data_IF_934638040464
#
_entry.id   IF_934638040464
#
_cell.length_a   1.000
_cell.length_b   1.000
_cell.length_c   1.000
_cell.angle_alpha   90.00
_cell.angle_beta   90.00
_cell.angle_gamma   90.00
#
_symmetry.space_group_name_H-M   'P 1'
#
loop_
_entity.id
_entity.type
_entity.pdbx_description
1 polymer ?
#
# COMPACT_ATOMS: atom_id res chain seq x y z
N UNK A 1 52.95 -78.31 -11.81
CA UNK A 1 53.10 -77.16 -11.56
C UNK A 1 51.82 -76.39 -11.52
N UNK A 2 51.29 -75.63 -10.23
CA UNK A 2 50.08 -75.20 -10.25
C UNK A 2 49.69 -73.61 -10.59
N UNK A 3 48.67 -73.51 -11.14
CA UNK A 3 47.96 -72.26 -11.33
C UNK A 3 46.98 -72.11 -11.09
N UNK A 4 46.99 -71.24 -10.05
CA UNK A 4 45.76 -70.81 -9.02
C UNK A 4 44.97 -70.04 -10.11
N UNK A 5 43.29 -70.50 -10.46
CA UNK A 5 42.61 -69.53 -10.85
C UNK A 5 42.05 -68.65 -9.61
N UNK A 6 42.08 -67.21 -10.10
CA UNK A 6 41.09 -66.22 -8.87
C UNK A 6 39.98 -66.20 -9.86
N UNK A 7 38.95 -66.48 -8.84
CA UNK A 7 37.40 -65.89 -9.77
C UNK A 7 37.50 -64.80 -8.95
N UNK A 8 37.01 -63.65 -9.70
CA UNK A 8 36.85 -62.78 -9.33
C UNK A 8 35.28 -62.32 -9.22
N UNK A 9 34.89 -61.42 -7.81
CA UNK A 9 33.58 -61.23 -7.59
C UNK A 9 33.33 -59.76 -8.07
N UNK A 10 32.57 -59.52 -8.74
CA UNK A 10 31.66 -58.33 -9.55
C UNK A 10 30.68 -57.67 -8.88
N UNK A 11 30.76 -57.32 -7.66
CA UNK A 11 30.06 -56.15 -7.21
C UNK A 11 29.12 -55.80 -7.92
N UNK A 12 27.64 -55.78 -8.53
CA UNK A 12 27.39 -54.72 -8.91
C UNK A 12 26.51 -53.58 -7.91
N UNK A 13 26.84 -52.49 -7.92
CA UNK A 13 26.24 -51.67 -7.11
C UNK A 13 25.06 -51.14 -8.02
N UNK A 14 24.14 -51.67 -7.89
CA UNK A 14 22.38 -50.74 -7.77
C UNK A 14 22.70 -49.02 -7.08
N UNK A 15 22.70 -48.70 -8.20
CA UNK A 15 22.58 -46.81 -7.38
C UNK A 15 20.84 -46.61 -7.80
N UNK A 16 20.26 -46.86 -6.75
CA UNK A 16 19.36 -46.07 -6.44
C UNK A 16 18.68 -44.77 -6.78
N UNK A 17 18.77 -44.20 -7.86
CA UNK A 17 18.11 -42.97 -8.06
C UNK A 17 17.03 -42.61 -6.92
N UNK A 18 17.57 -42.16 -5.93
CA UNK A 18 15.89 -41.16 -5.35
C UNK A 18 15.55 -40.30 -6.26
N UNK A 19 14.18 -40.58 -7.12
CA UNK A 19 13.69 -39.51 -7.66
C UNK A 19 13.21 -38.40 -6.38
N UNK A 20 14.24 -37.51 -5.99
CA UNK A 20 13.67 -36.04 -5.26
C UNK A 20 11.94 -35.89 -6.47
N UNK A 21 11.16 -35.82 -4.90
CA UNK A 21 9.55 -35.68 -5.66
C UNK A 21 9.48 -33.88 -6.64
N UNK A 22 9.54 -33.83 -7.40
CA UNK A 22 9.27 -32.77 -8.41
C UNK A 22 8.44 -31.84 -7.13
N UNK A 23 8.71 -30.55 -6.79
CA UNK A 23 8.26 -29.68 -5.78
C UNK A 23 6.89 -29.35 -6.61
N UNK A 24 5.86 -29.70 -5.77
CA UNK A 24 4.70 -29.60 -6.03
C UNK A 24 4.21 -27.95 -6.37
N UNK A 25 4.09 -28.08 -7.52
CA UNK A 25 3.83 -26.99 -8.11
C UNK A 25 2.46 -26.21 -7.31
N UNK A 26 2.43 -24.79 -6.43
CA UNK A 26 1.85 -24.49 -5.69
C UNK A 26 0.82 -24.12 -6.27
N UNK A 27 -0.22 -24.88 -6.44
CA UNK A 27 -1.87 -24.92 -6.92
C UNK A 27 -2.02 -23.76 -6.33
N UNK A 28 -2.79 -22.28 -7.02
CA UNK A 28 -3.69 -21.23 -6.51
C UNK A 28 -4.33 -21.77 -5.19
N UNK A 29 -4.44 -21.59 -3.79
CA UNK A 29 -5.22 -22.19 -3.26
C UNK A 29 -6.76 -22.02 -2.91
N UNK A 30 -6.62 -20.61 -3.49
CA UNK A 30 -8.19 -19.97 -3.40
C UNK A 30 -9.24 -19.89 -4.04
N UNK A 31 -9.19 -21.50 -4.96
CA UNK A 31 -10.17 -22.04 -5.93
C UNK A 31 -10.56 -21.22 -7.14
N UNK A 32 -11.36 -21.28 -7.74
CA UNK A 32 -11.63 -20.52 -8.77
C UNK A 32 -12.43 -19.52 -8.44
N UNK A 33 -12.75 -18.32 -9.55
CA UNK A 33 -12.77 -16.83 -9.06
C UNK A 33 -14.17 -16.69 -8.38
N UNK A 34 -14.23 -16.53 -7.19
CA UNK A 34 -15.47 -16.09 -6.31
C UNK A 34 -16.16 -15.12 -6.73
N UNK A 35 -17.52 -15.63 -7.37
CA UNK A 35 -18.53 -14.85 -7.26
C UNK A 35 -19.19 -13.93 -6.10
N UNK A 36 -18.96 -14.44 -4.86
CA UNK A 36 -19.20 -13.53 -3.85
C UNK A 36 -18.48 -12.50 -3.78
N UNK A 37 -19.56 -10.88 -3.90
CA UNK A 37 -18.99 -9.85 -3.61
C UNK A 37 -17.48 -9.20 -2.42
N UNK A 38 -16.98 -8.90 -2.82
CA UNK A 38 -15.73 -8.87 -1.14
C UNK A 38 -15.46 -7.00 -1.42
N UNK A 39 -15.48 -6.69 -0.51
CA UNK A 39 -14.22 -5.49 0.01
C UNK A 39 -12.66 -5.89 0.43
N UNK A 40 -11.62 -5.48 -0.30
CA UNK A 40 -10.50 -5.51 -0.19
C UNK A 40 -9.76 -4.57 0.47
N UNK A 41 -9.59 -5.05 1.53
CA UNK A 41 -8.84 -4.36 2.50
C UNK A 41 -7.19 -4.67 2.87
N UNK A 42 -6.37 -3.84 2.49
CA UNK A 42 -5.16 -3.73 1.79
C UNK A 42 -4.08 -3.29 2.67
N UNK A 43 -3.20 -3.66 3.08
CA UNK A 43 -1.66 -2.90 3.58
C UNK A 43 -0.12 -3.15 3.02
N UNK A 44 0.02 -2.90 3.65
CA UNK A 44 2.03 -2.25 2.51
C UNK A 44 2.86 -3.37 3.29
N UNK A 45 2.94 -3.70 4.66
CA UNK A 45 3.45 -4.82 4.87
C UNK A 45 3.39 -5.63 6.63
N UNK A 46 4.41 -5.92 6.66
CA UNK A 46 3.64 -7.28 8.32
C UNK A 46 3.33 -6.58 9.49
N UNK A 47 4.09 -5.53 10.14
CA UNK A 47 3.03 -4.34 11.33
C UNK A 47 1.77 -4.39 10.74
N UNK A 48 1.50 -3.53 9.57
CA UNK A 48 0.10 -3.32 9.70
C UNK A 48 -0.79 -4.33 9.34
N UNK A 49 -0.34 -5.06 8.73
CA UNK A 49 -0.71 -6.56 8.53
C UNK A 49 -1.72 -7.82 9.62
N UNK A 50 -0.69 -7.99 10.69
CA UNK A 50 -0.98 -8.48 11.90
C UNK A 50 -2.14 -7.80 11.82
N UNK A 51 -2.08 -6.76 12.34
CA UNK A 51 -3.52 -6.20 13.18
C UNK A 51 -4.54 -5.99 12.55
N UNK A 52 -4.44 -6.45 11.28
CA UNK A 52 -5.68 -6.04 9.83
C UNK A 52 -5.95 -7.72 10.31
N UNK A 53 -5.47 -8.21 10.06
CA UNK A 53 -5.73 -10.07 10.16
C UNK A 53 -6.41 -10.43 11.47
N UNK A 54 -6.00 -9.97 12.35
CA UNK A 54 -6.17 -10.40 14.33
C UNK A 54 -8.25 -9.42 14.07
N UNK A 55 -8.21 -8.80 12.85
CA UNK A 55 -9.74 -8.74 12.93
C UNK A 55 -10.65 -9.12 12.08
N UNK A 56 -10.16 -10.22 11.52
CA UNK A 56 -11.53 -11.24 10.87
C UNK A 56 -11.52 -12.20 11.65
N UNK A 57 -12.86 -12.14 11.08
CA UNK A 57 -13.80 -13.73 12.05
C UNK A 57 -13.98 -14.62 10.56
N UNK A 58 -13.83 -15.85 10.73
CA UNK A 58 -14.10 -16.87 9.91
C UNK A 58 -12.89 -16.22 8.86
N UNK A 59 -11.56 -16.76 9.44
CA UNK A 59 -10.77 -16.51 8.14
C UNK A 59 -10.59 -17.93 7.68
N UNK A 60 -10.56 -17.64 5.88
CA UNK A 60 -10.28 -18.49 5.01
C UNK A 60 -8.93 -18.01 4.74
N UNK A 61 -7.35 -18.41 4.60
CA UNK A 61 -6.28 -18.29 4.23
C UNK A 61 -6.39 -18.81 2.94
N UNK A 62 -5.55 -18.44 1.57
CA UNK A 62 -5.18 -18.84 0.77
C UNK A 62 -4.54 -17.67 -0.17
N UNK A 63 -3.75 -19.05 -1.07
CA UNK A 63 -2.53 -18.07 -1.74
C UNK A 63 -2.61 -18.49 -3.21
N UNK A 64 -2.49 -17.09 -3.77
CA UNK A 64 -1.73 -17.15 -5.30
C UNK A 64 -0.26 -16.25 -5.62
N UNK A 65 0.18 -16.93 -6.70
CA UNK A 65 1.80 -16.28 -6.73
C UNK A 65 2.79 -16.10 -5.63
N UNK A 66 2.23 -16.62 -4.17
CA UNK A 66 3.38 -16.39 -3.45
C UNK A 66 2.52 -15.58 -2.92
N UNK A 67 1.46 -14.53 -2.83
CA UNK A 67 0.93 -14.18 -2.11
C UNK A 67 -0.15 -13.98 -1.06
N UNK A 68 -0.36 -14.10 0.09
CA UNK A 68 -1.15 -14.62 1.54
C UNK A 68 -2.28 -14.05 0.86
N UNK A 69 -3.57 -14.41 0.91
CA UNK A 69 -5.12 -13.43 0.76
C UNK A 69 -5.81 -14.56 2.38
N UNK A 70 -6.57 -13.72 2.90
CA UNK A 70 -7.54 -14.23 3.67
C UNK A 70 -8.98 -13.74 3.44
N UNK A 71 -9.88 -14.35 3.18
CA UNK A 71 -11.08 -14.33 2.98
C UNK A 71 -11.81 -14.34 4.60
N UNK A 72 -12.63 -13.40 5.03
CA UNK A 72 -13.05 -13.71 5.93
C UNK A 72 -13.96 -12.52 6.09
N UNK A 73 -14.82 -12.02 7.71
CA UNK A 73 -15.58 -10.88 7.53
C UNK A 73 -14.94 -9.63 8.19
N UNK A 74 -14.97 -8.67 8.59
CA UNK A 74 -14.56 -7.58 9.34
C UNK A 74 -16.24 -6.40 9.48
N UNK A 75 -16.26 -6.12 10.63
CA UNK A 75 -17.36 -5.79 11.27
C UNK A 75 -18.78 -6.54 10.62
N UNK A 76 -18.73 -7.78 10.36
CA UNK A 76 -20.19 -8.21 9.93
C UNK A 76 -19.60 -8.17 8.07
N UNK A 77 -18.62 -7.53 7.76
CA UNK A 77 -18.64 -7.25 6.03
C UNK A 77 -17.81 -8.24 5.54
N UNK A 78 -18.44 -8.77 4.24
CA UNK A 78 -16.99 -9.55 3.49
C UNK A 78 -16.06 -9.05 2.84
N UNK A 79 -14.91 -9.64 3.36
CA UNK A 79 -13.57 -8.97 3.11
C UNK A 79 -12.70 -9.95 2.37
N UNK A 80 -11.55 -9.40 1.91
CA UNK A 80 -10.22 -9.97 1.19
C UNK A 80 -9.12 -9.46 2.04
N UNK A 81 -8.55 -9.75 2.64
CA UNK A 81 -7.64 -8.92 3.06
C UNK A 81 -5.87 -9.02 2.80
N UNK A 82 -4.87 -8.74 2.27
CA UNK A 82 -3.95 -8.87 1.87
C UNK A 82 -2.78 -7.89 1.81
N UNK A 83 -1.64 -8.73 1.73
CA UNK A 83 -0.41 -7.65 2.07
C UNK A 83 0.06 -6.95 0.45
N UNK A 84 -0.02 -5.65 0.54
CA UNK A 84 0.10 -5.26 -1.25
C UNK A 84 2.19 -5.42 -1.28
N UNK A 85 2.69 -5.82 -0.35
CA UNK A 85 4.33 -5.54 -0.29
C UNK A 85 4.70 -3.84 -0.35
N UNK A 86 5.63 -3.81 0.04
CA UNK A 86 6.19 -2.46 0.23
C UNK A 86 6.57 -2.08 -1.32
N UNK A 87 6.31 -0.70 -1.70
CA UNK A 87 6.48 0.00 -2.76
C UNK A 87 5.55 -0.14 -4.13
N UNK A 88 5.73 0.98 -5.10
CA UNK A 88 4.62 0.96 -6.14
C UNK A 88 4.57 -0.35 -6.79
N UNK A 89 5.91 -0.76 -7.22
CA UNK A 89 6.24 -1.84 -8.35
C UNK A 89 4.58 -3.10 -7.19
N UNK A 90 4.93 -3.21 -6.01
CA UNK A 90 4.37 -4.81 -5.54
C UNK A 90 2.93 -3.85 -5.44
N UNK A 91 2.74 -3.05 -4.71
CA UNK A 91 1.53 -2.86 -4.38
C UNK A 91 0.53 -2.84 -5.85
N UNK A 92 0.96 -2.15 -7.24
CA UNK A 92 -0.09 -2.34 -8.31
C UNK A 92 0.07 -3.36 -9.17
N UNK A 93 0.92 -4.51 -8.97
CA UNK A 93 1.13 -5.91 -9.07
C UNK A 93 0.05 -6.92 -8.17
N UNK A 94 0.23 -6.79 -6.89
CA UNK A 94 -0.64 -7.18 -5.84
C UNK A 94 -2.13 -6.68 -6.26
N UNK A 95 -2.12 -5.58 -6.62
CA UNK A 95 -3.65 -4.51 -6.28
C UNK A 95 -4.61 -5.36 -8.01
N UNK A 96 -3.65 -5.80 -8.81
CA UNK A 96 -4.34 -6.28 -10.04
C UNK A 96 -4.33 -7.76 -9.74
N UNK A 97 -3.44 -8.43 -9.17
CA UNK A 97 -3.84 -9.59 -9.03
C UNK A 97 -5.02 -10.30 -8.16
N UNK A 98 -5.92 -9.16 -7.57
CA UNK A 98 -6.77 -9.33 -6.39
C UNK A 98 -7.79 -9.24 -7.10
N UNK A 99 -7.53 -8.26 -8.02
CA UNK A 99 -8.85 -8.40 -8.75
C UNK A 99 -9.17 -9.13 -10.17
N UNK A 100 -8.06 -9.74 -10.61
CA UNK A 100 -7.98 -11.03 -11.59
C UNK A 100 -8.71 -11.99 -10.72
N UNK A 101 -8.78 -12.10 -9.09
CA UNK A 101 -8.97 -13.47 -8.45
C UNK A 101 -10.13 -13.11 -8.23
N UNK A 102 -10.77 -12.20 -7.42
CA UNK A 102 -12.32 -12.16 -6.25
C UNK A 102 -13.05 -11.28 -6.89
N UNK A 103 -14.06 -11.23 -6.70
CA UNK A 103 -15.17 -9.86 -7.13
C UNK A 103 -15.02 -8.78 -6.28
N UNK A 104 -14.20 -7.90 -6.20
CA UNK A 104 -13.79 -6.89 -5.67
C UNK A 104 -14.89 -5.82 -6.33
N UNK A 105 -15.74 -5.57 -4.68
CA UNK A 105 -16.32 -4.21 -5.23
C UNK A 105 -16.12 -2.90 -4.92
N UNK A 106 -15.01 -2.63 -4.45
CA UNK A 106 -14.19 -1.46 -3.39
C UNK A 106 -13.21 -2.00 -2.85
N UNK A 107 -12.22 -1.21 -3.52
CA UNK A 107 -10.79 -0.96 -2.43
C UNK A 107 -10.48 0.29 -1.81
N UNK A 108 -10.21 -0.71 -0.44
CA UNK A 108 -9.76 -0.13 1.17
C UNK A 108 -8.24 -0.37 1.38
N UNK A 109 -7.50 0.79 1.13
CA UNK A 109 -6.20 1.05 1.37
C UNK A 109 -5.63 1.15 3.13
N UNK A 110 -5.32 0.53 3.99
CA UNK A 110 -5.20 0.81 5.30
C UNK A 110 -3.49 0.65 5.68
N UNK A 111 -3.04 1.72 6.57
CA UNK A 111 -1.52 1.81 6.72
C UNK A 111 -1.32 2.79 7.44
N UNK A 112 0.31 3.00 7.20
CA UNK A 112 1.20 4.06 8.07
C UNK A 112 1.61 4.65 7.21
N UNK A 113 2.30 6.11 7.31
CA UNK A 113 2.87 7.07 6.59
C UNK A 113 3.58 8.49 6.96
N UNK A 114 4.08 8.87 6.70
CA UNK A 114 5.15 9.97 7.08
C UNK A 114 4.19 11.11 7.61
N UNK A 115 3.66 12.23 7.84
CA UNK A 115 3.49 13.30 8.04
C UNK A 115 4.10 14.63 7.18
N UNK A 116 3.09 15.24 6.10
CA UNK A 116 3.48 15.87 5.32
C UNK A 116 2.82 17.78 6.17
N UNK A 117 1.86 17.86 6.11
CA UNK A 117 1.14 18.81 6.79
C UNK A 117 1.77 19.15 8.43
N UNK A 118 2.23 20.61 8.49
CA UNK A 118 2.95 20.63 9.27
C UNK A 118 1.49 20.73 10.79
N UNK A 119 0.59 20.97 10.58
CA UNK A 119 -0.90 20.77 11.27
C UNK A 119 -0.60 19.34 11.88
N UNK A 120 -0.69 18.59 11.14
CA UNK A 120 -0.71 17.19 11.99
C UNK A 120 0.44 16.35 12.87
N UNK A 121 0.44 15.40 13.64
CA UNK A 121 1.25 15.21 14.58
C UNK A 121 0.87 13.41 14.39
N UNK A 122 1.63 13.10 14.77
CA UNK A 122 2.30 11.20 14.75
C UNK A 122 0.97 11.02 15.27
N UNK A 123 0.06 9.78 15.22
CA UNK A 123 -0.85 9.30 15.05
C UNK A 123 -2.08 9.58 14.76
N UNK A 124 -2.23 10.52 14.55
CA UNK A 124 -3.26 11.44 13.62
C UNK A 124 -3.71 10.28 12.38
N UNK A 125 -4.82 10.25 11.75
CA UNK A 125 -5.31 9.48 10.50
C UNK A 125 -5.32 10.16 9.86
N UNK A 126 -4.77 10.32 8.40
CA UNK A 126 -5.21 11.29 7.06
C UNK A 126 -5.79 10.38 6.02
N UNK A 127 -7.11 10.93 5.86
CA UNK A 127 -8.06 10.14 4.74
C UNK A 127 -8.18 11.20 3.31
N UNK A 128 -6.86 11.08 2.63
CA UNK A 128 -6.63 12.27 1.55
C UNK A 128 -7.81 12.38 0.35
N UNK A 129 -8.65 12.83 -0.40
CA UNK A 129 -9.67 13.14 -1.23
C UNK A 129 -8.68 12.62 -2.82
N UNK A 130 -7.91 12.54 -2.69
CA UNK A 130 -6.85 12.17 -3.87
C UNK A 130 -5.29 11.85 -3.98
N UNK A 131 -4.75 11.15 -4.17
CA UNK A 131 -3.55 9.92 -4.36
C UNK A 131 -2.72 10.63 -5.41
N UNK A 132 -1.52 10.95 -5.34
CA UNK A 132 -0.45 11.35 -6.66
C UNK A 132 0.74 10.64 -6.64
N UNK A 133 1.12 10.31 -7.71
CA UNK A 133 2.73 9.95 -7.62
C UNK A 133 3.80 10.45 -8.09
N UNK A 134 4.21 11.20 -7.11
CA UNK A 134 5.22 12.23 -7.08
C UNK A 134 6.33 12.33 -7.68
N UNK A 135 6.81 11.07 -7.41
CA UNK A 135 8.46 10.72 -8.65
C UNK A 135 8.10 10.13 -9.94
N UNK A 136 6.87 10.25 -10.46
CA UNK A 136 6.11 10.13 -12.20
C UNK A 136 7.09 11.28 -12.12
N UNK A 137 7.96 11.24 -12.70
CA UNK A 137 8.75 12.92 -13.46
C UNK A 137 9.79 12.29 -13.89
N UNK A 138 10.18 13.27 -14.75
CA UNK A 138 11.25 13.93 -15.40
C UNK A 138 12.38 14.26 -14.95
N UNK A 139 13.63 14.41 -14.74
CA UNK A 139 14.84 14.99 -14.43
C UNK A 139 15.84 16.09 -15.23
N UNK A 140 15.48 17.16 -15.18
CA UNK A 140 15.50 18.56 -15.53
C UNK A 140 17.05 18.93 -15.86
N UNK A 141 17.13 19.34 -16.78
CA UNK A 141 18.62 19.41 -16.96
C UNK A 141 19.06 20.79 -16.69
N UNK A 142 20.25 20.91 -16.18
CA UNK A 142 20.75 22.66 -15.16
C UNK A 142 21.08 23.20 -16.43
N UNK A 143 20.96 24.17 -16.09
CA UNK A 143 21.03 25.99 -16.75
C UNK A 143 21.66 26.25 -16.65
N UNK A 144 22.78 27.31 -16.91
CA UNK A 144 23.98 28.29 -17.64
C UNK A 144 23.40 29.23 -16.07
N UNK A 145 22.27 29.96 -16.01
CA UNK A 145 21.63 30.82 -15.00
C UNK A 145 21.22 30.40 -13.78
N UNK A 146 21.38 28.56 -13.26
CA UNK A 146 21.44 28.20 -12.17
C UNK A 146 19.43 27.71 -12.32
N UNK A 147 19.40 26.36 -11.66
CA UNK A 147 17.90 25.74 -11.67
C UNK A 147 18.06 24.60 -12.59
N UNK A 148 16.56 24.60 -12.98
CA UNK A 148 16.55 23.29 -14.02
C UNK A 148 15.61 23.91 -15.02
N UNK A 149 15.77 23.16 -16.11
CA UNK A 149 14.93 23.36 -17.23
C UNK A 149 14.20 22.06 -17.42
N UNK A 150 12.64 22.39 -17.58
CA UNK A 150 11.49 20.95 -18.16
C UNK A 150 11.65 19.89 -18.63
N UNK A 151 11.70 19.30 -18.43
CA UNK A 151 12.30 17.87 -19.53
C UNK A 151 11.22 18.32 -21.31
N UNK A 152 11.47 18.18 -21.67
CA UNK A 152 11.01 17.71 -23.39
C UNK A 152 9.89 17.09 -23.32
N UNK A 153 9.74 16.25 -22.68
CA UNK A 153 8.46 14.99 -22.76
C UNK A 153 7.94 15.04 -21.48
N UNK A 154 6.71 16.26 -21.54
CA UNK A 154 5.59 16.30 -20.38
C UNK A 154 4.33 16.71 -20.84
N UNK A 155 3.58 15.99 -20.34
CA UNK A 155 2.32 15.70 -20.35
C UNK A 155 1.46 16.80 -19.51
N UNK A 156 0.55 17.66 -20.21
CA UNK A 156 -0.03 18.93 -19.80
C UNK A 156 0.72 20.13 -18.79
N UNK A 157 -0.12 20.69 -18.08
CA UNK A 157 0.31 21.88 -17.70
C UNK A 157 1.94 21.49 -16.80
N UNK A 158 2.66 22.21 -16.39
CA UNK A 158 4.01 21.93 -15.76
C UNK A 158 3.21 22.03 -14.25
N UNK A 159 3.73 20.69 -13.58
CA UNK A 159 3.63 21.05 -11.84
C UNK A 159 4.81 21.44 -11.21
N UNK A 160 4.30 21.96 -10.20
CA UNK A 160 5.48 22.26 -9.40
C UNK A 160 6.67 21.27 -9.27
N UNK A 161 8.20 21.71 -9.80
CA UNK A 161 9.53 21.08 -9.53
C UNK A 161 9.98 20.86 -8.21
N UNK A 162 10.39 20.01 -7.74
CA UNK A 162 11.55 19.78 -6.53
C UNK A 162 13.01 19.70 -6.88
N UNK A 163 13.46 20.73 -7.28
CA UNK A 163 14.85 21.11 -7.43
C UNK A 163 14.68 20.57 -9.62
N UNK A 164 15.84 19.19 -9.43
CA UNK A 164 15.81 19.08 -11.00
C UNK A 164 14.00 17.99 -11.18
N UNK A 165 13.69 17.72 -10.18
CA UNK A 165 13.13 16.84 -10.44
C UNK A 165 11.18 17.21 -10.74
N UNK A 166 10.71 16.87 -11.72
CA UNK A 166 9.75 17.98 -12.49
C UNK A 166 8.44 16.23 -12.62
N UNK A 167 7.46 16.54 -12.00
CA UNK A 167 6.66 15.44 -11.73
C UNK A 167 5.72 15.90 -12.63
N UNK A 168 5.48 14.66 -13.40
CA UNK A 168 4.40 14.48 -15.05
C UNK A 168 3.53 13.42 -14.39
N UNK A 169 2.36 13.99 -15.18
CA UNK A 169 1.31 13.03 -15.46
C UNK A 169 1.02 11.97 -16.12
N UNK A 170 0.64 10.78 -15.95
CA UNK A 170 0.94 9.33 -16.54
C UNK A 170 -0.31 9.13 -17.74
N UNK A 171 -0.02 8.75 -18.56
CA UNK A 171 -1.43 8.03 -19.58
C UNK A 171 -1.64 6.79 -19.02
N UNK A 172 -3.02 7.16 -18.55
CA UNK A 172 -3.51 6.21 -18.05
C UNK A 172 -5.26 5.24 -19.11
N UNK A 173 -5.27 4.65 -19.48
CA UNK A 173 -6.37 3.44 -20.07
C UNK A 173 -7.52 3.24 -19.20
N UNK A 174 -8.93 3.30 -19.89
CA UNK A 174 -9.71 2.22 -18.97
C UNK A 174 -10.65 2.05 -20.17
N UNK A 175 -11.29 1.07 -19.83
CA UNK A 175 -12.23 0.17 -20.80
C UNK A 175 -13.28 1.63 -21.64
N UNK A 176 -13.09 3.03 -21.24
CA UNK A 176 -14.37 3.41 -21.95
C UNK A 176 -13.78 4.56 -22.46
N UNK A 177 -12.70 4.89 -23.24
CA UNK A 177 -11.96 5.40 -23.73
C UNK A 177 -10.62 5.70 -24.26
N UNK A 178 -9.81 6.70 -24.74
CA UNK A 178 -8.43 7.14 -24.71
C UNK A 178 -8.02 7.62 -23.72
N UNK A 179 -6.52 6.78 -23.79
CA UNK A 179 -6.04 6.88 -22.22
C UNK A 179 -5.96 8.44 -21.76
N UNK A 180 -6.07 8.79 -21.23
CA UNK A 180 -6.06 10.65 -20.04
C UNK A 180 -4.70 10.16 -19.11
N UNK A 181 -4.24 11.93 -19.59
CA UNK A 181 -2.90 12.16 -18.52
C UNK A 181 -4.07 12.35 -17.10
N UNK A 182 -3.10 11.60 -16.25
CA UNK A 182 -3.64 12.25 -14.97
C UNK A 182 -2.20 11.87 -14.15
N UNK A 183 -2.42 13.10 -12.91
CA UNK A 183 -1.33 13.27 -12.20
C UNK A 183 -2.17 12.76 -10.76
N UNK A 184 -3.75 12.91 -10.62
CA UNK A 184 -4.02 12.80 -9.30
C UNK A 184 -5.62 11.59 -9.46
N UNK A 185 -5.49 10.41 -8.70
CA UNK A 185 -6.55 9.55 -8.40
C UNK A 185 -7.36 10.13 -7.64
N UNK A 186 -8.43 10.42 -7.84
CA UNK A 186 -9.39 10.98 -7.02
C UNK A 186 -9.79 9.17 -6.17
N UNK A 187 -9.92 9.80 -4.82
CA UNK A 187 -11.17 8.77 -3.80
C UNK A 187 -12.28 8.85 -4.12
N UNK A 188 -13.51 7.97 -4.48
CA UNK A 188 -14.56 7.47 -4.38
C UNK A 188 -15.24 8.86 -3.79
N UNK A 189 -16.12 9.70 -3.85
CA UNK A 189 -16.86 10.48 -2.89
C UNK A 189 -17.36 10.08 -2.51
N UNK A 190 -18.30 9.06 -2.63
CA UNK A 190 -19.14 8.18 -1.45
C UNK A 190 -18.51 7.76 -0.45
N UNK A 191 -17.24 6.90 -0.63
CA UNK A 191 -16.54 6.17 0.31
C UNK A 191 -16.08 7.22 1.34
N UNK A 192 -15.49 8.79 0.36
CA UNK A 192 -15.16 9.66 1.39
C UNK A 192 -16.24 10.82 2.10
N UNK A 193 -17.61 10.38 1.92
CA UNK A 193 -18.11 10.74 2.58
C UNK A 193 -18.31 9.95 3.81
N UNK A 194 -18.60 8.84 3.71
CA UNK A 194 -18.39 7.37 4.72
C UNK A 194 -17.20 8.39 5.99
N UNK A 195 -16.14 8.30 5.12
CA UNK A 195 -14.87 8.38 6.11
C UNK A 195 -15.24 10.20 6.87
N UNK A 196 -15.98 10.99 5.98
CA UNK A 196 -16.31 12.07 7.33
C UNK A 196 -17.38 12.19 8.03
N UNK A 197 -18.14 11.45 8.10
CA UNK A 197 -19.34 10.87 8.77
C UNK A 197 -18.77 10.49 9.89
N UNK A 198 -17.67 9.10 9.98
CA UNK A 198 -17.35 8.58 10.68
C UNK A 198 -15.97 9.27 11.89
N UNK A 199 -15.31 9.84 11.27
CA UNK A 199 -14.02 10.77 11.53
C UNK A 199 -13.88 11.07 12.78
N UNK A 200 -15.42 11.45 13.63
CA UNK A 200 -14.88 11.49 15.34
C UNK A 200 -15.49 10.43 15.64
N UNK A 201 -16.17 9.09 15.50
CA UNK A 201 -16.14 8.00 16.09
C UNK A 201 -14.82 7.03 16.31
N UNK A 202 -13.95 7.22 15.71
CA UNK A 202 -12.69 6.57 15.78
C UNK A 202 -12.31 6.71 17.41
N UNK A 203 -11.73 5.94 17.75
CA UNK A 203 -11.33 5.29 18.90
C UNK A 203 -9.59 5.46 18.95
N UNK A 204 -8.94 6.44 18.46
CA UNK A 204 -7.37 6.53 18.59
C UNK A 204 -6.92 6.25 19.56
N UNK A 205 -5.75 5.49 19.64
CA UNK A 205 -4.74 5.44 20.99
C UNK A 205 -3.61 6.41 21.14
N UNK A 206 -3.31 7.12 22.24
CA UNK A 206 -2.23 7.78 22.11
C UNK A 206 -0.74 7.01 22.86
N UNK A 207 -1.02 6.35 23.40
CA UNK A 207 0.26 4.78 23.50
C UNK A 207 0.13 3.80 23.00
N UNK A 208 1.60 3.75 22.49
CA UNK A 208 2.34 2.61 21.90
C UNK A 208 2.06 1.36 23.05
N UNK A 209 1.85 -0.18 22.29
CA UNK A 209 2.36 -1.26 23.44
C UNK A 209 3.46 -1.28 24.17
N UNK A 210 4.29 -0.57 23.51
CA UNK A 210 5.92 -0.78 24.13
C UNK A 210 6.15 0.83 25.37
N UNK A 211 4.72 1.27 25.78
CA UNK A 211 4.77 2.58 27.17
C UNK A 211 5.03 3.51 26.19
N UNK A 212 5.41 3.77 25.29
CA UNK A 212 5.86 5.26 24.70
C UNK A 212 4.53 5.58 24.41
N UNK A 213 4.63 6.72 24.53
CA UNK A 213 2.68 8.10 24.55
C UNK A 213 3.24 9.28 24.00
N UNK A 214 1.88 9.36 22.99
CA UNK A 214 2.37 11.12 22.09
C UNK A 214 1.72 11.93 23.60
N UNK A 215 1.85 13.08 23.83
CA UNK A 215 1.81 14.66 24.37
C UNK A 215 0.24 15.28 24.09
N UNK A 216 -0.36 14.56 22.78
CA UNK A 216 -1.47 14.74 22.35
C UNK A 216 -2.39 13.76 22.00
N UNK A 217 -4.06 14.07 21.87
CA UNK A 217 -4.60 12.86 21.11
C UNK A 217 -5.08 12.53 20.16
N UNK A 218 -4.52 11.79 19.39
CA UNK A 218 -4.79 11.39 17.75
C UNK A 218 -6.08 12.16 17.60
N UNK A 219 -6.13 12.74 16.19
CA UNK A 219 -7.74 12.75 15.26
C UNK A 219 -7.67 11.77 14.22
N UNK A 220 -8.98 12.32 13.31
CA UNK A 220 -9.36 11.72 11.97
C UNK A 220 -9.47 12.95 11.47
N UNK A 221 -8.50 13.09 10.29
CA UNK A 221 -8.40 14.42 9.33
C UNK A 221 -8.64 14.01 8.07
N UNK A 222 -9.84 14.16 7.14
CA UNK A 222 -10.48 14.31 6.47
C UNK A 222 -10.07 14.90 5.04
N UNK A 223 -9.55 15.05 3.87
CA UNK A 223 -9.15 16.39 2.39
C UNK A 223 -7.87 16.34 2.46
N UNK A 224 -7.47 16.83 1.57
CA UNK A 224 -5.93 17.17 1.38
C UNK A 224 -5.77 16.18 0.54
N UNK A 225 -4.64 16.10 -0.29
CA UNK A 225 -3.54 14.82 -0.99
C UNK A 225 -2.76 14.34 0.03
N UNK A 226 -2.72 12.75 -1.10
CA UNK A 226 -1.27 11.84 -0.23
C UNK A 226 -0.50 11.88 -1.59
N UNK A 227 0.20 11.79 -1.33
CA UNK A 227 1.67 11.53 -2.12
C UNK A 227 2.16 10.57 -2.27
N UNK A 228 2.39 9.39 -2.73
CA UNK A 228 3.13 8.10 -3.06
C UNK A 228 4.44 8.03 -4.12
N UNK A 229 5.32 7.62 -3.52
CA UNK A 229 6.80 7.00 -4.37
C UNK A 229 7.61 5.90 -3.75
N UNK A 230 8.53 5.35 -4.84
CA UNK A 230 9.53 4.28 -4.23
C UNK A 230 10.07 4.62 -3.21
N UNK A 231 10.37 5.37 -2.51
CA UNK A 231 11.44 6.19 -1.32
C UNK A 231 10.61 6.61 -0.07
N UNK A 232 11.40 6.17 1.27
CA UNK A 232 11.29 7.03 1.99
C UNK A 232 11.72 8.20 2.53
N UNK A 233 10.67 9.06 2.73
CA UNK A 233 11.09 10.12 2.88
C UNK A 233 11.31 10.76 4.51
N UNK A 234 12.79 10.94 4.80
CA UNK A 234 13.15 11.58 5.68
C UNK A 234 13.74 12.42 5.62
N UNK A 235 13.08 13.97 5.09
CA UNK A 235 13.57 14.99 4.50
C UNK A 235 12.59 16.34 4.55
N UNK A 236 13.08 17.49 5.60
CA UNK A 236 12.63 18.21 6.18
C UNK A 236 11.96 19.11 5.00
N UNK A 237 12.81 19.53 3.93
CA UNK A 237 12.87 20.39 2.54
C UNK A 237 11.71 19.96 1.78
N UNK A 238 11.82 18.19 1.23
CA UNK A 238 11.03 17.60 0.60
C UNK A 238 9.53 17.52 1.10
N UNK A 239 9.68 17.14 2.56
CA UNK A 239 8.08 17.73 3.26
C UNK A 239 7.56 18.96 2.85
N UNK A 240 7.93 19.75 3.24
CA UNK A 240 7.67 20.95 2.92
C UNK A 240 7.05 21.41 1.82
N UNK A 241 7.63 21.00 0.81
CA UNK A 241 7.72 21.31 -0.80
C UNK A 241 6.15 20.43 -0.89
N UNK A 242 6.26 18.90 -0.42
CA UNK A 242 5.40 18.28 -0.91
C UNK A 242 3.84 18.66 -0.47
N UNK A 243 3.98 19.27 1.05
CA UNK A 243 2.46 20.28 1.61
C UNK A 243 2.43 21.11 0.77
N UNK A 244 3.28 22.00 -0.03
CA UNK A 244 3.19 23.64 -0.39
C UNK A 244 2.93 23.34 -1.89
N UNK A 245 3.45 22.81 -2.41
CA UNK A 245 3.19 21.98 -4.23
C UNK A 245 2.19 21.25 -4.37
N UNK A 246 1.33 20.20 -3.48
CA UNK A 246 0.71 19.16 -3.80
C UNK A 246 -0.83 19.38 -2.40
N UNK A 247 -0.94 20.37 -1.64
CA UNK A 247 -1.40 20.29 -0.42
C UNK A 247 -1.58 18.35 0.09
N UNK A 248 -0.06 18.07 0.04
CA UNK A 248 -0.11 17.06 0.71
C UNK A 248 -0.18 16.64 2.38
N UNK A 249 -0.64 15.97 2.49
CA UNK A 249 -1.33 16.10 4.21
C UNK A 249 -0.29 14.32 4.78
N UNK A 250 0.29 13.41 4.24
CA UNK A 250 0.78 12.82 4.04
C UNK A 250 1.40 12.24 2.79
N UNK A 251 2.84 11.22 2.90
CA UNK A 251 3.99 10.77 1.90
C UNK A 251 3.07 9.14 2.44
N UNK A 252 3.63 8.54 1.88
CA UNK A 252 3.50 6.95 1.82
C UNK A 252 4.24 6.60 0.26
N UNK A 253 4.39 5.12 0.19
CA UNK A 253 5.12 4.27 -0.57
C UNK A 253 4.42 3.50 -1.59
N UNK A 254 2.93 3.47 -1.70
CA UNK A 254 2.38 2.52 -2.37
C UNK A 254 0.80 2.65 -2.51
N UNK A 255 0.20 3.73 -2.17
CA UNK A 255 -1.45 4.24 -1.47
C UNK A 255 -1.64 5.03 -3.22
N UNK A 256 -0.70 5.58 -4.11
CA UNK A 256 -0.97 5.90 -5.42
C UNK A 256 -0.71 4.69 -6.49
N UNK A 257 -0.26 4.18 -6.30
CA UNK A 257 -0.19 3.15 -7.36
C UNK A 257 -1.70 2.25 -6.69
N UNK A 258 -1.68 1.93 -5.66
CA UNK A 258 -3.21 1.14 -5.83
C UNK A 258 -4.39 1.89 -6.44
N UNK A 259 -4.41 3.64 -5.94
CA UNK A 259 -5.32 4.16 -6.49
C UNK A 259 -5.63 4.33 -8.39
N UNK A 260 -4.27 4.09 -8.44
CA UNK A 260 -3.85 4.31 -10.07
C UNK A 260 -4.80 2.71 -10.73
N UNK A 261 -4.17 1.75 -9.89
CA UNK A 261 -5.27 0.36 -10.22
C UNK A 261 -6.55 0.14 -10.16
N UNK A 262 -6.89 0.78 -9.37
CA UNK A 262 -8.54 1.01 -9.13
C UNK A 262 -8.92 2.11 -10.04
N UNK A 263 -8.20 2.92 -10.53
CA UNK A 263 -8.93 4.08 -12.06
C UNK A 263 -9.13 3.26 -12.86
N UNK A 264 -7.86 2.27 -13.37
CA UNK A 264 -7.65 1.88 -14.65
C UNK A 264 -9.10 0.72 -14.87
N UNK A 265 -9.24 0.09 -13.38
CA UNK A 265 -10.30 -1.40 -13.71
C UNK A 265 -11.61 -0.30 -12.76
N UNK A 266 -11.83 0.80 -12.95
CA UNK A 266 -13.48 1.34 -12.73
C UNK A 266 -13.71 0.81 -11.53
N UNK A 267 -12.77 1.20 -10.11
CA UNK A 267 -13.28 0.09 -9.04
C UNK A 267 -12.73 1.36 -8.05
N UNK A 268 -14.28 1.85 -7.25
CA UNK A 268 -14.60 2.67 -6.11
C UNK A 268 -13.26 2.18 -5.10
N UNK A 269 -12.47 3.60 -4.53
CA UNK A 269 -10.82 3.06 -4.23
C UNK A 269 -11.24 4.48 -2.88
N UNK A 270 -10.99 4.00 -1.90
CA UNK A 270 -10.41 5.17 -0.67
C UNK A 270 -8.63 4.33 -0.02
N UNK A 271 -8.16 5.46 0.26
CA UNK A 271 -6.86 5.18 1.08
C UNK A 271 -6.87 5.80 2.13
N UNK A 272 -5.99 5.65 3.34
CA UNK A 272 -5.84 6.35 4.69
C UNK A 272 -4.70 5.95 5.45
N UNK A 273 -4.00 7.07 6.03
CA UNK A 273 -2.94 6.48 6.81
C UNK A 273 -2.83 7.23 8.02
N UNK A 274 -2.05 6.39 9.10
CA UNK A 274 -2.04 6.82 10.25
C UNK A 274 -0.88 7.12 10.25
N UNK A 275 0.02 8.31 11.03
CA UNK A 275 0.87 9.16 10.80
C UNK A 275 2.33 8.68 11.91
N UNK A 276 3.14 7.77 11.52
CA UNK A 276 4.04 6.96 12.39
C UNK A 276 5.42 7.82 12.65
N UNK A 277 6.14 9.10 11.55
CA UNK A 277 6.85 9.59 11.58
C UNK A 277 6.30 11.41 10.99
N UNK A 278 7.14 12.18 10.66
CA UNK A 278 6.80 13.25 10.33
C UNK A 278 7.75 13.85 9.02
N UNK A 279 8.25 12.45 8.16
CA UNK A 279 8.64 12.69 7.23
C UNK A 279 10.20 13.34 6.72
N UNK A 280 10.76 13.71 7.97
CA UNK A 280 11.99 14.43 8.10
C UNK A 280 11.83 16.01 9.16
N UNK A 281 10.60 15.62 9.12
CA UNK A 281 9.77 17.23 10.33
C UNK A 281 10.05 16.98 11.75
N UNK A 282 10.85 15.41 12.15
CA UNK A 282 10.61 15.63 14.01
C UNK A 282 12.21 16.68 14.09
N UNK A 283 11.94 16.97 15.63
CA UNK A 283 12.52 17.33 16.23
C UNK A 283 14.38 17.39 16.17
N UNK A 284 14.12 15.48 15.88
CA UNK A 284 15.47 14.98 15.91
C UNK A 284 16.09 14.01 15.24
N UNK A 285 15.51 12.50 16.13
CA UNK A 285 15.40 11.58 15.04
C UNK A 285 14.13 11.02 14.47
N UNK A 286 14.28 10.63 13.29
CA UNK A 286 12.67 9.67 12.86
C UNK A 286 12.28 9.04 13.77
N UNK A 287 10.44 9.29 14.24
CA UNK A 287 10.24 8.50 15.48
C UNK A 287 9.43 7.20 14.85
N UNK A 288 9.83 6.73 13.67
CA UNK A 288 8.91 5.09 12.91
C UNK A 288 9.16 4.55 14.62
N UNK A 289 10.15 3.89 14.66
CA UNK A 289 10.33 2.95 15.40
C UNK A 289 9.78 3.12 16.82
N UNK A 290 9.51 3.75 16.96
CA UNK A 290 8.52 4.13 18.53
C UNK A 290 6.98 4.23 18.24
N UNK A 291 6.50 4.77 16.92
CA UNK A 291 4.93 5.04 17.00
C UNK A 291 4.91 4.30 15.73
N UNK A 292 5.24 3.25 14.89
CA UNK A 292 4.54 2.48 14.00
C UNK A 292 3.58 1.54 14.62
N UNK A 293 3.58 0.69 15.20
CA UNK A 293 2.59 0.25 15.95
C UNK A 293 1.53 0.60 16.65
N UNK A 294 1.70 2.04 17.45
CA UNK A 294 0.29 2.85 17.62
C UNK A 294 -0.01 3.64 15.95
N UNK A 295 0.56 3.76 15.40
CA UNK A 295 -0.02 4.49 14.13
C UNK A 295 -0.68 2.76 12.99
N UNK A 296 -0.01 1.93 13.16
CA UNK A 296 -0.80 0.59 12.61
C UNK A 296 -1.94 0.22 13.35
N UNK A 297 -2.33 0.46 14.64
CA UNK A 297 -3.54 0.52 15.75
C UNK A 297 -4.48 1.47 15.38
N UNK A 298 -4.01 3.28 14.97
CA UNK A 298 -4.91 3.90 14.91
C UNK A 298 -5.59 3.63 13.50
N UNK A 299 -4.73 3.01 12.21
CA UNK A 299 -5.43 3.20 11.02
C UNK A 299 -6.15 1.99 11.69
N UNK A 300 -5.87 0.43 11.75
CA UNK A 300 -7.04 -0.23 12.31
C UNK A 300 -7.78 0.34 12.78
N UNK A 301 -8.16 0.94 13.68
CA UNK A 301 -9.17 1.12 14.76
C UNK A 301 -10.47 2.44 13.60
N UNK A 302 -9.67 2.93 12.50
CA UNK A 302 -10.36 3.87 11.98
C UNK A 302 -10.99 2.95 11.08
N UNK A 303 -10.16 2.48 10.12
CA UNK A 303 -10.99 0.92 9.36
C UNK A 303 -11.87 0.27 10.08
N UNK A 304 -11.82 -0.12 11.13
CA UNK A 304 -13.53 -0.83 12.06
C UNK A 304 -14.78 -0.34 11.76
N UNK A 305 -14.25 1.42 12.33
CA UNK A 305 -15.78 2.32 12.42
C UNK A 305 -16.31 2.79 10.54
N UNK A 306 -15.18 2.63 9.99
CA UNK A 306 -15.62 3.05 8.31
C UNK A 306 -15.86 1.83 7.74
N UNK A 307 -15.65 0.71 8.08
CA UNK A 307 -16.45 -0.66 7.44
C UNK A 307 -17.57 -1.05 8.29
N UNK A 308 -17.94 -0.52 9.38
CA UNK A 308 -18.93 -0.29 10.15
C UNK A 308 -20.40 0.22 9.28
N UNK A 309 -19.94 1.39 9.26
CA UNK A 309 -20.66 2.77 8.52
C UNK A 309 -20.81 2.40 6.93
N UNK A 310 -20.24 1.69 6.55
CA UNK A 310 -20.32 1.70 4.75
C UNK A 310 -21.75 0.87 4.77
N UNK A 311 -22.49 1.14 3.52
CA UNK A 311 -23.70 0.82 2.82
C UNK A 311 -23.34 -0.70 2.62
N UNK A 312 -24.99 -1.41 2.29
CA UNK A 312 -24.91 -3.06 2.07
C UNK A 312 -24.34 -2.60 0.82
N UNK A 313 -23.52 -4.17 0.25
CA UNK A 313 -23.38 -4.43 -0.72
C UNK A 313 -24.32 -4.85 -1.92
#
# INVERSE_FOLDING_TARGET
MGGRRRIGWAAAVLAALAATPAGAAVRDACGPVSQVPVTAVMTAFEPESVVLRALVTDPQPCTIKGVAFVRGRIEGRAVVVFQSGVSMVNAAMTTQLALDHFNITRIVMSGVGGGADPELAIGDVVVPQRWAQYLESGFGRATEGGGFALPPFHHGEPLPSFGMIFPNPVLVGTDGGPPQAKFWFEVDPGLLDVARKVAASANLTACAPGGACLDHTPRVVVGGGGVSGPVFVDNAAFRSFAHTAFAARVLDMETAAVAHVAYANGKPFIGFRSLSDLAGGDVHANQIHAFLSLAARNSAAFLQVFLRALPAD
#
